data_IF_689515179892
#
_entry.id   IF_689515179892
#
_cell.length_a   1.000
_cell.length_b   1.000
_cell.length_c   1.000
_cell.angle_alpha   90.00
_cell.angle_beta   90.00
_cell.angle_gamma   90.00
#
_symmetry.space_group_name_H-M   'P 1'
#
loop_
_entity.id
_entity.type
_entity.pdbx_description
1 polymer ?
#
# COMPACT_ATOMS: atom_id res chain seq x y z
N UNK A 1 25.43 15.12 11.98
CA UNK A 1 24.15 15.32 11.66
C UNK A 1 23.22 13.93 12.18
N UNK A 2 21.63 14.26 13.27
CA UNK A 2 21.22 13.65 14.29
C UNK A 2 19.80 13.31 13.49
N UNK A 3 19.58 11.95 13.34
CA UNK A 3 18.10 11.79 12.38
C UNK A 3 16.98 11.00 13.25
N UNK A 4 15.70 11.55 13.75
CA UNK A 4 14.86 10.93 14.29
C UNK A 4 13.96 10.34 13.02
N UNK A 5 13.70 9.24 12.75
CA UNK A 5 12.66 8.68 11.79
C UNK A 5 11.54 8.77 12.64
N UNK A 6 10.71 8.83 11.80
CA UNK A 6 8.54 9.21 12.58
C UNK A 6 8.26 7.90 11.93
N UNK A 7 8.34 7.37 10.62
CA UNK A 7 7.97 6.42 9.61
C UNK A 7 7.49 5.46 10.94
N UNK A 8 5.77 4.41 10.47
CA UNK A 8 5.18 3.18 10.58
C UNK A 8 6.05 2.17 10.98
N UNK A 9 6.21 1.56 11.82
CA UNK A 9 6.80 0.03 11.80
C UNK A 9 6.15 -0.82 10.75
N UNK A 10 7.10 -1.69 10.28
CA UNK A 10 8.50 -1.85 10.59
C UNK A 10 9.26 -1.07 9.87
N UNK A 11 8.98 -0.29 9.00
CA UNK A 11 9.64 -0.01 7.96
C UNK A 11 10.10 1.48 8.55
N UNK A 12 10.02 1.93 9.75
CA UNK A 12 10.67 2.90 10.26
C UNK A 12 12.17 2.38 10.80
N UNK A 13 11.83 1.54 11.35
CA UNK A 13 13.51 0.70 12.00
C UNK A 13 13.94 0.16 11.11
N UNK A 14 13.57 -0.44 10.25
CA UNK A 14 14.55 -0.86 8.73
C UNK A 14 15.37 0.05 8.55
N UNK A 15 14.62 1.72 8.10
CA UNK A 15 15.61 2.85 7.46
C UNK A 15 16.37 3.04 8.24
N UNK A 16 15.92 3.29 9.73
CA UNK A 16 17.17 3.25 10.71
C UNK A 16 18.55 2.31 10.47
N UNK A 17 17.97 0.68 10.65
CA UNK A 17 18.97 -0.12 10.39
C UNK A 17 19.67 0.42 9.40
N UNK A 18 19.11 0.96 8.25
CA UNK A 18 20.31 1.24 6.97
C UNK A 18 20.96 2.37 6.91
N UNK A 19 20.71 3.28 7.81
CA UNK A 19 21.72 4.49 8.33
C UNK A 19 22.44 4.57 9.32
N UNK A 20 22.05 3.80 10.04
CA UNK A 20 23.55 3.50 11.26
C UNK A 20 24.41 2.71 10.48
N UNK A 21 24.07 1.78 9.36
CA UNK A 21 25.22 0.95 8.75
C UNK A 21 25.86 1.81 8.05
N UNK A 22 25.73 2.79 7.14
CA UNK A 22 26.29 3.77 6.93
C UNK A 22 27.06 4.73 6.92
N UNK A 23 26.91 4.71 9.16
CA UNK A 23 27.62 5.51 9.69
C UNK A 23 26.74 7.29 10.37
N UNK A 24 25.47 6.89 9.42
CA UNK A 24 24.43 7.94 9.89
C UNK A 24 23.87 7.73 11.16
N UNK A 25 24.09 8.81 12.44
CA UNK A 25 23.13 8.32 13.33
C UNK A 25 21.98 8.91 13.65
N UNK A 26 20.85 7.11 14.03
CA UNK A 26 19.52 7.61 13.90
C UNK A 26 19.07 6.68 14.93
N UNK A 27 17.72 7.64 14.91
CA UNK A 27 16.59 6.67 15.84
C UNK A 27 15.08 6.27 15.19
N UNK A 28 14.72 5.64 15.87
CA UNK A 28 13.46 5.38 15.17
C UNK A 28 12.44 6.04 16.65
N UNK A 29 11.13 6.78 16.14
CA UNK A 29 10.12 6.69 16.91
C UNK A 29 8.68 6.81 15.95
N UNK A 30 7.67 5.55 15.56
CA UNK A 30 6.43 5.87 15.04
C UNK A 30 5.81 7.11 15.70
N UNK A 31 5.14 7.71 14.24
CA UNK A 31 4.30 9.03 15.17
C UNK A 31 2.76 8.28 15.44
N UNK A 32 2.62 6.88 14.20
CA UNK A 32 1.33 6.90 14.26
C UNK A 32 1.83 4.78 13.62
N UNK A 33 0.18 4.56 13.93
CA UNK A 33 0.08 3.62 12.92
C UNK A 33 -0.67 2.89 12.20
N UNK A 34 -0.96 2.15 11.14
CA UNK A 34 -1.68 1.59 10.26
C UNK A 34 -3.09 0.46 11.07
N UNK A 35 -4.32 1.12 11.05
CA UNK A 35 -5.24 -0.05 11.04
C UNK A 35 -6.38 -0.15 9.84
N UNK A 36 -7.37 -1.16 10.14
CA UNK A 36 -8.27 -0.84 9.10
C UNK A 36 -9.51 -0.12 9.24
N UNK A 37 -9.71 0.55 7.91
CA UNK A 37 -10.53 1.44 7.91
C UNK A 37 -11.96 1.37 8.34
N UNK A 38 -12.23 2.33 9.18
CA UNK A 38 -13.98 2.08 9.94
C UNK A 38 -14.96 3.18 9.03
N UNK A 39 -13.99 4.23 7.96
CA UNK A 39 -14.86 4.82 7.34
C UNK A 39 -16.48 3.73 7.50
N UNK A 40 -17.38 4.88 7.18
CA UNK A 40 -18.55 4.69 6.63
C UNK A 40 -18.14 4.77 4.84
N UNK A 41 -16.93 4.95 3.98
CA UNK A 41 -17.00 4.47 3.21
C UNK A 41 -15.67 3.46 2.95
N UNK A 42 -15.85 2.30 3.39
CA UNK A 42 -15.40 1.29 3.83
C UNK A 42 -15.43 -0.19 2.94
N UNK A 43 -14.66 -0.74 2.69
CA UNK A 43 -14.88 -1.78 1.45
C UNK A 43 -15.84 -2.71 2.05
N UNK A 44 -15.86 -3.04 3.65
CA UNK A 44 -17.20 -3.75 4.02
C UNK A 44 -18.47 -3.42 3.53
N UNK A 45 -18.50 -2.25 3.72
CA UNK A 45 -20.10 -1.84 2.43
C UNK A 45 -19.91 -1.64 1.43
N UNK A 46 -18.65 -1.79 0.27
CA UNK A 46 -18.84 -1.50 -0.85
C UNK A 46 -18.33 -2.62 -1.37
N UNK A 47 -18.62 -3.51 -0.70
CA UNK A 47 -18.31 -5.03 -1.41
C UNK A 47 -18.65 -4.98 -3.02
N UNK A 48 -19.54 -5.09 -3.06
CA UNK A 48 -20.15 -5.24 -4.44
C UNK A 48 -19.26 -4.45 -5.65
N UNK A 49 -19.56 -3.21 -5.43
CA UNK A 49 -18.70 -1.96 -6.24
C UNK A 49 -17.51 -2.93 -6.35
N UNK A 50 -16.49 -3.54 -5.88
CA UNK A 50 -15.25 -3.98 -5.64
C UNK A 50 -16.07 -4.79 -7.04
N UNK A 51 -16.77 -5.86 -6.87
CA UNK A 51 -16.93 -6.82 -7.85
C UNK A 51 -17.38 -6.43 -9.32
N UNK A 52 -17.83 -5.04 -9.05
CA UNK A 52 -18.46 -4.89 -10.46
C UNK A 52 -17.51 -4.28 -11.42
N UNK A 53 -16.71 -3.78 -10.61
CA UNK A 53 -15.20 -2.91 -11.34
C UNK A 53 -14.93 -3.29 -12.45
N UNK A 54 -14.54 -2.51 -13.37
CA UNK A 54 -13.37 -2.81 -14.57
C UNK A 54 -12.38 -2.36 -14.31
N UNK A 55 -11.90 -1.31 -13.50
CA UNK A 55 -11.04 -0.93 -12.86
C UNK A 55 -10.48 -0.65 -11.14
N UNK A 56 -9.82 -1.09 -10.87
CA UNK A 56 -9.18 -1.11 -9.92
C UNK A 56 -7.82 -0.19 -9.96
N UNK A 57 -7.61 1.17 -9.03
CA UNK A 57 -6.70 1.31 -8.83
C UNK A 57 -5.80 1.53 -7.68
N UNK A 58 -5.12 1.15 -7.01
CA UNK A 58 -3.79 0.95 -5.73
C UNK A 58 -3.34 1.91 -5.41
N UNK A 59 -3.35 2.54 -4.43
CA UNK A 59 -2.42 3.78 -3.98
C UNK A 59 -1.13 3.70 -2.98
N UNK A 60 -1.49 2.68 -2.32
CA UNK A 60 -0.56 2.48 -1.08
C UNK A 60 -0.38 0.70 -1.00
N UNK A 61 0.88 -0.12 -0.27
CA UNK A 61 0.84 -1.52 0.08
C UNK A 61 -0.06 -1.52 0.85
N UNK A 62 -0.35 -0.62 1.91
CA UNK A 62 -0.99 -0.84 3.04
C UNK A 62 -2.78 -1.24 2.60
N UNK A 63 -3.11 -0.12 1.47
CA UNK A 63 -4.14 -0.83 0.63
C UNK A 63 -4.84 -2.15 0.63
N UNK A 64 -3.70 -3.05 -0.23
CA UNK A 64 -3.51 -4.08 -0.45
C UNK A 64 -3.53 -5.33 0.52
N UNK A 65 -2.94 -4.76 2.18
CA UNK A 65 -2.61 -5.62 3.06
C UNK A 65 -4.66 -5.69 3.63
N UNK A 66 -4.96 -4.50 3.72
CA UNK A 66 -6.25 -4.87 4.81
C UNK A 66 -7.23 -5.03 3.79
N UNK A 67 -7.01 -4.79 2.51
CA UNK A 67 -8.16 -5.50 1.67
C UNK A 67 -8.21 -7.03 1.23
N UNK A 68 -6.86 -7.31 1.41
CA UNK A 68 -6.41 -8.68 1.28
C UNK A 68 -7.26 -9.61 3.19
N UNK A 69 -6.60 -8.60 3.83
CA UNK A 69 -7.03 -9.28 5.29
C UNK A 69 -8.92 -9.32 5.20
N UNK A 70 -9.35 -8.70 4.93
CA UNK A 70 -10.80 -8.02 4.63
C UNK A 70 -11.53 -9.55 3.59
N UNK A 71 -10.89 -9.57 2.46
CA UNK A 71 -11.34 -10.42 1.51
C UNK A 71 -10.91 -12.31 2.58
N UNK A 72 -9.88 -12.07 2.88
CA UNK A 72 -9.60 -13.64 3.68
C UNK A 72 -10.43 -14.18 4.68
N UNK A 73 -10.55 -13.19 5.70
CA UNK A 73 -11.66 -13.38 6.57
C UNK A 73 -12.80 -13.68 6.11
N UNK A 74 -13.39 -13.30 4.96
CA UNK A 74 -14.74 -13.00 4.83
C UNK A 74 -15.33 -14.43 3.88
N UNK A 75 -13.62 -15.06 3.20
CA UNK A 75 -14.09 -16.48 2.45
C UNK A 75 -14.35 -15.83 1.45
N UNK A 76 -13.55 -14.74 0.84
CA UNK A 76 -13.95 -13.79 -0.22
C UNK A 76 -12.60 -13.60 -1.19
N UNK A 77 -12.50 -13.75 -2.73
CA UNK A 77 -10.87 -13.92 -3.27
C UNK A 77 -10.59 -12.07 -4.10
N UNK A 78 -10.06 -12.15 -3.97
CA UNK A 78 -9.44 -10.51 -5.41
C UNK A 78 -10.24 -11.05 -6.66
N UNK A 79 -11.17 -9.69 -6.96
CA UNK A 79 -11.79 -10.35 -8.85
C UNK A 79 -10.89 -10.29 -9.45
N UNK A 80 -10.70 -11.26 -10.71
CA UNK A 80 -10.10 -11.53 -11.57
C UNK A 80 -10.21 -10.86 -13.12
N UNK A 81 -11.44 -10.47 -12.99
CA UNK A 81 -11.83 -9.90 -14.48
C UNK A 81 -11.75 -8.63 -14.59
N UNK A 82 -11.52 -7.81 -13.61
CA UNK A 82 -10.58 -6.15 -13.20
C UNK A 82 -9.13 -6.04 -14.15
N UNK A 83 -9.03 -4.83 -14.73
CA UNK A 83 -7.66 -4.28 -14.54
C UNK A 83 -7.50 -3.44 -13.38
N UNK A 84 -6.17 -4.15 -13.14
CA UNK A 84 -5.51 -3.24 -11.93
C UNK A 84 -4.41 -2.31 -12.25
N UNK A 85 -4.44 -1.18 -11.69
CA UNK A 85 -3.64 0.09 -11.58
C UNK A 85 -3.25 -0.10 -10.28
N UNK A 86 -1.71 0.04 -10.22
CA UNK A 86 -0.90 0.67 -8.88
C UNK A 86 -0.60 1.82 -9.18
N UNK A 87 -0.27 2.82 -8.50
CA UNK A 87 0.17 4.74 -8.50
C UNK A 87 1.78 3.97 -8.65
N UNK A 88 2.46 3.09 -8.18
CA UNK A 88 3.50 3.06 -8.57
C UNK A 88 4.38 1.61 -8.53
N UNK A 89 5.53 1.31 -8.70
CA UNK A 89 5.89 -0.17 -9.18
C UNK A 89 6.38 -0.82 -8.33
N UNK A 90 6.74 -0.48 -7.19
CA UNK A 90 6.70 -1.42 -5.51
C UNK A 90 5.53 -1.71 -5.39
N UNK A 91 4.28 -0.72 -5.17
CA UNK A 91 2.89 -1.77 -5.11
C UNK A 91 2.49 -2.26 -6.11
N UNK A 92 2.72 -2.08 -7.33
CA UNK A 92 2.34 -3.43 -8.48
C UNK A 92 2.75 -4.66 -7.94
N UNK A 93 4.16 -4.39 -7.58
CA UNK A 93 5.08 -5.83 -7.16
C UNK A 93 4.95 -6.54 -6.27
N UNK A 94 4.34 -5.77 -4.84
CA UNK A 94 3.44 -5.88 -3.76
C UNK A 94 2.10 -6.56 -4.00
N UNK A 95 1.32 -6.06 -5.04
CA UNK A 95 0.52 -6.91 -5.41
C UNK A 95 0.11 -8.35 -5.94
N UNK A 96 1.35 -8.14 -6.87
CA UNK A 96 1.39 -9.37 -7.30
C UNK A 96 1.37 -10.82 -6.63
N UNK A 97 2.01 -10.83 -5.57
CA UNK A 97 2.19 -11.71 -4.22
C UNK A 97 0.49 -12.67 -4.70
N UNK A 98 -0.69 -11.33 -4.20
CA UNK A 98 -2.04 -12.01 -3.83
C UNK A 98 -2.49 -12.11 -5.18
N UNK A 99 -2.37 -11.73 -6.46
CA UNK A 99 -2.91 -11.44 -8.11
C UNK A 99 -2.01 -12.01 -8.51
N UNK A 100 -1.86 -12.87 -9.42
CA UNK A 100 -1.19 -14.10 -10.82
C UNK A 100 -1.76 -13.48 -12.21
N UNK A 101 -1.88 -11.77 -12.27
CA UNK A 101 -2.42 -11.61 -13.01
C UNK A 101 -1.19 -10.17 -14.05
N UNK A 102 -1.50 -9.93 -14.64
CA UNK A 102 -0.50 -9.02 -15.23
C UNK A 102 -1.04 -7.35 -14.65
N UNK A 103 -0.26 -7.02 -13.88
CA UNK A 103 -0.08 -5.26 -13.46
C UNK A 103 0.19 -4.21 -14.33
N UNK A 104 -0.51 -2.98 -14.09
CA UNK A 104 -0.49 -1.89 -15.31
C UNK A 104 0.37 -0.68 -13.67
N UNK A 105 1.59 -0.53 -14.16
CA UNK A 105 1.64 0.72 -12.77
C UNK A 105 2.24 1.81 -13.81
N UNK A 106 2.53 3.23 -12.76
CA UNK A 106 3.41 4.24 -13.44
C UNK A 106 4.69 4.22 -13.59
N UNK A 107 5.40 4.50 -14.64
CA UNK A 107 6.60 4.28 -14.54
C UNK A 107 7.26 5.30 -14.32
N UNK A 108 7.06 6.52 -14.44
CA UNK A 108 6.91 8.34 -14.03
C UNK A 108 6.13 8.81 -13.67
N UNK A 109 6.46 9.40 -12.00
CA UNK A 109 5.65 10.42 -12.05
C UNK A 109 6.26 11.65 -12.80
N UNK A 110 4.63 12.39 -13.60
CA UNK A 110 5.33 13.69 -13.91
C UNK A 110 4.89 14.94 -12.85
N UNK A 111 6.01 15.43 -12.95
CA UNK A 111 5.53 16.58 -11.59
C UNK A 111 4.29 17.26 -12.52
N UNK A 112 3.20 17.45 -12.16
CA UNK A 112 2.29 18.25 -13.32
C UNK A 112 2.41 19.67 -12.05
N UNK A 113 3.05 20.77 -12.40
CA UNK A 113 2.93 21.67 -11.57
C UNK A 113 1.73 22.55 -11.92
N UNK A 114 1.03 22.37 -10.26
CA UNK A 114 -0.42 22.49 -10.66
C UNK A 114 0.03 24.44 -10.55
N UNK A 115 -0.56 25.33 -11.50
CA UNK A 115 -0.33 26.84 -11.45
C UNK A 115 -1.82 27.36 -10.34
#
# INVERSE_FOLDING_TARGET
>A
MKILVLRPSPSGEELVKNLNKIGIPSWHFSLFDFHPSTSPISLSKKINELYESKIIVIFSKKSIVYTNLYLKNNNLKWPLHVKYYAIGKSTAFFLRKYIKKKLLFLQKKKIVKVC
#
